data_IF_606111129210
#
_entry.id   IF_606111129210
#
_cell.length_a   1.000
_cell.length_b   1.000
_cell.length_c   1.000
_cell.angle_alpha   90.00
_cell.angle_beta   90.00
_cell.angle_gamma   90.00
#
_symmetry.space_group_name_H-M   'P 1'
#
loop_
_entity.id
_entity.type
_entity.pdbx_description
1 polymer ?
#
# COMPACT_ATOMS: atom_id res chain seq x y z
N UNK A 1 -21.76 16.07 -14.72
CA UNK A 1 -22.39 16.72 -13.36
C UNK A 1 -20.75 17.45 -12.97
N UNK A 2 -20.42 18.84 -13.14
CA UNK A 2 -19.05 19.58 -12.08
C UNK A 2 -19.81 20.03 -10.75
N UNK A 3 -19.49 19.11 -9.84
CA UNK A 3 -19.33 19.33 -8.72
C UNK A 3 -18.64 20.82 -7.96
N UNK A 4 -19.28 21.53 -7.13
CA UNK A 4 -18.45 22.41 -6.76
C UNK A 4 -17.58 22.26 -5.77
N UNK A 5 -16.55 23.47 -5.77
CA UNK A 5 -15.36 23.29 -4.41
C UNK A 5 -15.26 22.72 -3.02
N UNK A 6 -16.34 23.45 -2.60
CA UNK A 6 -17.11 23.03 -1.36
C UNK A 6 -17.49 21.25 -1.26
N UNK A 7 -18.01 20.93 -2.37
CA UNK A 7 -18.06 19.67 -2.28
C UNK A 7 -17.23 18.70 -2.71
N UNK A 8 -16.11 19.46 -2.99
CA UNK A 8 -14.82 17.91 -3.09
C UNK A 8 -14.40 18.20 -1.47
N UNK A 9 -14.01 19.56 -0.66
CA UNK A 9 -13.40 19.22 0.08
C UNK A 9 -14.27 18.53 1.50
N UNK A 10 -15.45 18.81 1.03
CA UNK A 10 -16.53 17.98 1.98
C UNK A 10 -16.09 16.21 1.50
N UNK A 11 -16.41 15.97 0.12
CA UNK A 11 -16.05 14.79 0.07
C UNK A 11 -14.57 13.97 0.57
N UNK A 12 -13.34 14.72 0.25
CA UNK A 12 -12.28 14.42 0.62
C UNK A 12 -11.88 14.07 2.49
N UNK A 13 -12.44 15.20 2.65
CA UNK A 13 -13.04 14.92 4.62
C UNK A 13 -13.44 13.70 4.85
N UNK A 14 -14.72 13.60 4.18
CA UNK A 14 -15.44 12.05 4.58
C UNK A 14 -14.59 10.89 4.31
N UNK A 15 -13.50 10.67 3.41
CA UNK A 15 -12.45 9.45 3.00
C UNK A 15 -11.42 9.37 3.72
N UNK A 16 -11.09 10.93 4.26
CA UNK A 16 -9.79 10.83 5.17
C UNK A 16 -10.42 10.46 6.79
N UNK A 17 -11.40 10.79 7.03
CA UNK A 17 -12.00 9.65 8.07
C UNK A 17 -12.18 8.54 7.85
N UNK A 18 -13.20 8.09 6.73
CA UNK A 18 -12.82 6.81 6.62
C UNK A 18 -11.74 5.86 6.53
N UNK A 19 -10.23 6.24 6.15
CA UNK A 19 -9.27 5.48 5.83
C UNK A 19 -8.76 5.91 7.74
N UNK A 20 -8.81 6.50 8.65
CA UNK A 20 -8.27 7.19 9.43
C UNK A 20 -9.23 6.06 10.39
N UNK A 21 -10.32 5.63 10.44
CA UNK A 21 -11.22 4.59 11.07
C UNK A 21 -10.68 3.06 10.36
N UNK A 22 -10.18 2.99 9.24
CA UNK A 22 -9.47 2.05 8.34
C UNK A 22 -8.05 1.76 9.08
N UNK A 23 -7.08 2.75 9.53
CA UNK A 23 -5.99 2.59 10.22
C UNK A 23 -6.35 2.07 11.93
N UNK A 24 -6.95 3.34 12.23
CA UNK A 24 -7.39 2.67 13.78
C UNK A 24 -7.94 1.41 14.11
N UNK A 25 -8.47 0.54 13.23
CA UNK A 25 -9.40 -0.71 13.28
C UNK A 25 -7.92 -1.59 12.91
N UNK A 26 -7.20 -1.55 11.98
CA UNK A 26 -6.00 -2.67 12.07
C UNK A 26 -5.36 -2.21 12.72
N UNK A 27 -4.91 -0.81 13.89
CA UNK A 27 -3.63 -0.75 14.44
C UNK A 27 -4.61 -1.84 15.91
N UNK A 28 -5.75 -1.80 15.91
CA UNK A 28 -6.46 -2.58 17.38
C UNK A 28 -5.81 -4.13 16.55
N UNK A 29 -6.12 -4.54 15.32
CA UNK A 29 -5.73 -5.85 15.05
C UNK A 29 -4.31 -6.17 15.51
N UNK A 30 -3.35 -5.12 15.19
CA UNK A 30 -1.86 -5.80 15.45
C UNK A 30 -1.57 -5.57 16.97
N UNK A 31 -2.51 -5.14 18.25
CA UNK A 31 -2.51 -4.98 19.31
C UNK A 31 -2.88 -6.62 19.92
N UNK A 32 -3.97 -6.92 19.51
CA UNK A 32 -4.61 -7.85 19.71
C UNK A 32 -3.73 -9.49 19.51
N UNK A 33 -3.36 -10.05 20.61
CA UNK A 33 -2.74 -10.86 20.64
C UNK A 33 -2.77 -12.17 19.75
N UNK A 34 -4.20 -12.45 19.68
CA UNK A 34 -4.58 -13.74 18.96
C UNK A 34 -5.47 -13.14 17.89
N UNK A 35 -5.33 -11.94 17.08
CA UNK A 35 -5.71 -11.94 15.77
C UNK A 35 -5.59 -12.88 14.60
N UNK A 36 -6.32 -13.05 14.01
CA UNK A 36 -6.12 -14.20 12.78
C UNK A 36 -6.64 -13.53 11.58
N UNK A 37 -5.52 -13.00 10.44
CA UNK A 37 -6.10 -12.08 9.61
C UNK A 37 -7.63 -13.08 8.70
N UNK A 38 -8.32 -13.02 8.11
CA UNK A 38 -9.39 -13.44 7.38
C UNK A 38 -10.26 -12.98 6.53
N UNK A 39 -10.71 -13.42 5.58
CA UNK A 39 -11.97 -13.07 4.54
C UNK A 39 -12.57 -11.72 4.97
N UNK A 40 -12.66 -11.27 6.34
CA UNK A 40 -13.50 -9.92 6.61
C UNK A 40 -12.11 -9.76 6.48
N UNK A 41 -10.85 -9.43 7.23
CA UNK A 41 -9.88 -8.36 6.82
C UNK A 41 -9.72 -7.79 5.53
N UNK A 42 -9.65 -9.09 4.51
CA UNK A 42 -9.54 -9.08 3.18
C UNK A 42 -10.51 -8.25 2.38
N UNK A 43 -11.88 -8.31 2.73
CA UNK A 43 -13.00 -7.99 2.12
C UNK A 43 -13.37 -6.43 2.64
N UNK A 44 -12.99 -6.12 4.30
CA UNK A 44 -12.74 -5.17 4.34
C UNK A 44 -11.29 -4.06 3.78
N UNK A 45 -10.17 -4.27 3.33
CA UNK A 45 -9.36 -4.09 2.82
C UNK A 45 -9.92 -3.80 1.16
N UNK A 46 -10.15 -4.97 0.62
CA UNK A 46 -11.18 -4.70 -0.58
C UNK A 46 -11.83 -3.24 -0.85
N UNK A 47 -12.87 -3.27 0.00
CA UNK A 47 -13.64 -1.94 0.41
C UNK A 47 -13.42 -0.70 0.34
N UNK A 48 -11.91 -1.00 1.10
CA UNK A 48 -11.16 0.20 1.24
C UNK A 48 -10.37 0.89 -0.11
N UNK A 49 -9.77 0.27 -0.93
CA UNK A 49 -9.05 -0.25 -1.93
C UNK A 49 -10.26 0.23 -2.99
N UNK A 50 -11.29 -0.20 -2.94
CA UNK A 50 -11.95 0.21 -3.70
C UNK A 50 -12.87 1.50 -4.11
N UNK A 51 -12.90 2.09 -2.61
CA UNK A 51 -12.90 3.92 -2.62
C UNK A 51 -11.74 4.38 -3.10
N UNK A 52 -10.58 4.16 -3.21
CA UNK A 52 -9.53 4.94 -3.26
C UNK A 52 -9.39 4.88 -4.70
N UNK A 53 -9.57 3.65 -5.59
CA UNK A 53 -9.83 3.55 -6.88
C UNK A 53 -10.91 4.50 -7.75
N UNK A 54 -11.71 3.82 -6.87
CA UNK A 54 -13.10 4.74 -7.51
C UNK A 54 -13.27 6.47 -7.39
N UNK A 55 -12.29 7.34 -6.20
CA UNK A 55 -12.47 8.63 -6.21
C UNK A 55 -11.22 8.89 -7.36
N UNK A 56 -9.79 8.11 -7.81
CA UNK A 56 -9.13 8.74 -8.57
C UNK A 56 -9.43 8.60 -10.15
N UNK A 57 -10.70 8.29 -10.02
CA UNK A 57 -11.63 8.12 -11.37
C UNK A 57 -12.65 9.12 -11.15
N UNK A 58 -12.87 10.24 -10.52
CA UNK A 58 -13.90 11.21 -10.25
C UNK A 58 -13.55 12.38 -10.93
N UNK A 59 -13.90 12.24 -12.53
CA UNK A 59 -13.73 14.16 -12.67
C UNK A 59 -14.10 15.17 -12.20
N UNK A 60 -13.57 16.04 -11.58
CA UNK A 60 -14.02 18.02 -11.01
C UNK A 60 -13.48 18.75 -11.26
N UNK A 61 -14.61 19.86 -12.04
CA UNK A 61 -13.83 20.84 -12.41
C UNK A 61 -13.07 21.93 -11.76
N UNK A 62 -11.74 21.90 -11.76
CA UNK A 62 -10.92 22.76 -10.84
C UNK A 62 -10.59 24.59 -11.73
N UNK A 63 -11.29 25.30 -11.55
CA UNK A 63 -11.16 26.63 -12.47
C UNK A 63 -9.60 26.89 -12.24
N UNK A 64 -8.74 26.49 -13.00
CA UNK A 64 -7.43 27.35 -13.06
C UNK A 64 -7.33 28.07 -14.83
N UNK A 65 -7.76 28.92 -14.99
CA UNK A 65 -7.86 30.14 -16.02
C UNK A 65 -9.51 29.37 -16.95
N UNK A 66 -9.15 29.37 -17.92
CA UNK A 66 -10.32 29.07 -18.82
C UNK A 66 -10.50 27.35 -19.46
N UNK A 67 -9.32 26.59 -18.67
CA UNK A 67 -9.27 25.12 -18.55
C UNK A 67 -9.90 24.59 -17.66
N UNK A 68 -11.24 23.74 -17.99
CA UNK A 68 -12.18 22.87 -16.78
C UNK A 68 -11.35 21.22 -17.14
N UNK A 69 -10.28 21.12 -16.06
CA UNK A 69 -10.18 20.20 -16.26
C UNK A 69 -10.48 19.09 -14.52
N UNK A 70 -11.16 18.24 -14.50
CA UNK A 70 -11.44 17.20 -13.53
C UNK A 70 -10.77 16.12 -12.71
N UNK A 71 -10.82 16.42 -11.44
CA UNK A 71 -10.18 15.08 -10.52
C UNK A 71 -10.58 15.28 -9.04
N UNK A 72 -11.53 14.16 -8.47
CA UNK A 72 -11.38 13.72 -7.27
C UNK A 72 -10.30 12.93 -6.55
N UNK A 73 -9.96 13.30 -5.48
CA UNK A 73 -8.25 13.32 -4.65
C UNK A 73 -7.30 13.91 -5.95
N UNK A 74 -6.53 14.82 -5.84
CA UNK A 74 -5.67 15.11 -6.68
C UNK A 74 -4.48 13.79 -6.59
N UNK A 75 -4.27 13.29 -8.11
CA UNK A 75 -3.53 12.13 -8.44
C UNK A 75 -2.23 12.25 -7.26
N UNK A 76 -1.70 13.52 -7.48
CA UNK A 76 -0.31 13.96 -7.30
C UNK A 76 -0.66 14.62 -5.32
N UNK A 77 -0.14 14.23 -4.36
CA UNK A 77 0.05 15.33 -3.00
C UNK A 77 1.24 14.77 -2.72
N UNK A 78 1.36 15.15 -1.08
CA UNK A 78 2.20 14.77 0.21
C UNK A 78 1.55 13.09 0.50
N UNK A 79 3.07 12.51 0.23
CA UNK A 79 2.61 10.55 0.81
C UNK A 79 1.98 10.73 2.02
N UNK A 80 2.20 11.64 2.67
CA UNK A 80 1.49 11.19 4.43
C UNK A 80 0.58 11.79 4.61
N UNK A 81 -0.34 12.82 2.99
CA UNK A 81 -1.55 13.32 3.20
C UNK A 81 -2.99 12.48 2.76
N UNK A 82 -3.55 11.89 3.84
CA UNK A 82 -4.51 10.77 3.26
C UNK A 82 -5.46 11.64 2.00
N UNK A 83 -5.47 13.05 1.68
CA UNK A 83 -6.70 13.34 0.68
C UNK A 83 -6.04 13.35 -0.71
N UNK A 84 -4.74 12.85 -0.79
CA UNK A 84 -4.55 12.24 -1.90
C UNK A 84 -4.38 11.38 -2.23
N UNK A 85 -4.38 11.04 -4.15
CA UNK A 85 -4.44 9.14 -4.07
C UNK A 85 -3.05 8.77 -4.08
N UNK A 86 -1.95 8.81 -4.14
CA UNK A 86 -0.66 8.46 -3.40
C UNK A 86 -0.55 8.48 -2.16
N UNK A 87 -0.82 9.62 -1.31
CA UNK A 87 -0.67 9.30 0.27
C UNK A 87 -1.88 8.19 0.64
N UNK A 88 -3.11 8.64 0.35
CA UNK A 88 -4.11 7.15 1.18
C UNK A 88 -3.61 6.15 0.49
N UNK A 89 -3.04 5.74 -1.15
CA UNK A 89 -2.49 4.18 -1.41
C UNK A 89 -1.93 3.59 -0.74
N UNK A 90 -0.46 4.71 -0.48
CA UNK A 90 0.46 4.01 0.11
C UNK A 90 0.71 3.42 1.11
N UNK A 91 -0.39 4.55 2.08
CA UNK A 91 -0.49 4.26 3.87
C UNK A 91 -1.54 3.35 3.95
N UNK A 92 -2.84 2.94 3.04
CA UNK A 92 -3.60 1.64 3.03
C UNK A 92 -3.00 0.43 3.15
N UNK A 93 -2.03 0.49 1.86
CA UNK A 93 -1.14 -0.77 1.29
C UNK A 93 -0.11 -1.15 2.22
N UNK A 94 0.44 -0.12 3.02
CA UNK A 94 1.39 -0.64 4.17
C UNK A 94 0.47 -0.52 5.29
N UNK A 95 -0.50 -0.45 6.02
CA UNK A 95 -1.09 -0.41 7.10
C UNK A 95 -1.79 -2.23 7.15
N UNK A 96 -2.35 -2.06 5.69
CA UNK A 96 -2.54 -3.82 5.21
C UNK A 96 -1.33 -4.74 5.23
N UNK A 97 -0.34 -4.49 4.98
CA UNK A 97 0.77 -4.85 5.05
C UNK A 97 1.50 -5.55 6.61
N UNK A 98 1.66 -4.38 7.16
CA UNK A 98 1.74 -4.78 8.68
C UNK A 98 0.88 -5.97 9.11
N UNK A 99 -0.62 -5.53 9.20
CA UNK A 99 -1.53 -6.85 9.23
C UNK A 99 -1.03 -8.09 8.96
N UNK A 100 -1.07 -8.02 7.50
CA UNK A 100 -1.03 -9.09 6.97
C UNK A 100 0.59 -10.13 7.01
N UNK A 101 1.83 -9.68 7.40
CA UNK A 101 2.89 -9.62 8.01
C UNK A 101 2.82 -9.89 9.04
N UNK A 102 2.35 -9.18 10.39
CA UNK A 102 2.14 -9.29 11.50
C UNK A 102 1.47 -10.75 11.99
N UNK A 103 0.31 -10.77 11.89
CA UNK A 103 -0.84 -11.71 12.04
C UNK A 103 -0.63 -13.01 11.58
N UNK A 104 -1.05 -14.18 12.08
CA UNK A 104 -1.28 -15.27 11.59
C UNK A 104 -2.47 -15.60 10.41
N UNK A 105 -2.86 -16.38 9.79
CA UNK A 105 -3.79 -16.62 9.13
C UNK A 105 -4.65 -17.58 9.34
N UNK A 106 -6.19 -17.08 9.32
CA UNK A 106 -7.20 -17.88 9.29
C UNK A 106 -7.28 -18.98 8.66
N UNK A 107 -7.43 -20.44 9.22
CA UNK A 107 -7.79 -20.99 8.03
C UNK A 107 -8.88 -21.84 8.39
N UNK A 108 -9.79 -21.65 7.45
CA UNK A 108 -10.91 -22.26 7.69
C UNK A 108 -11.31 -23.47 7.44
N UNK A 109 -12.47 -24.22 8.17
CA UNK A 109 -12.41 -25.85 8.08
C UNK A 109 -12.97 -26.33 6.91
N UNK A 110 -13.56 -25.91 6.56
CA UNK A 110 -14.67 -26.33 5.55
C UNK A 110 -13.99 -25.43 4.04
N UNK A 111 -14.29 -26.28 3.16
CA UNK A 111 -13.53 -26.15 1.87
C UNK A 111 -13.73 -24.75 1.28
N UNK A 112 -15.31 -25.03 1.13
CA UNK A 112 -16.13 -23.45 0.34
C UNK A 112 -15.52 -22.12 0.79
N UNK A 113 -15.44 -22.11 2.42
CA UNK A 113 -14.69 -21.21 2.76
C UNK A 113 -13.42 -20.96 3.06
N UNK A 114 -12.43 -22.39 2.81
CA UNK A 114 -10.75 -21.65 1.94
C UNK A 114 -11.02 -21.00 0.96
N UNK A 115 -11.45 -21.85 -0.11
CA UNK A 115 -11.96 -21.12 -1.34
C UNK A 115 -12.44 -19.87 -1.44
N UNK A 116 -13.48 -19.35 -0.52
CA UNK A 116 -13.44 -18.26 -0.62
C UNK A 116 -12.68 -17.14 0.15
N UNK A 117 -11.65 -17.47 0.65
CA UNK A 117 -10.39 -17.26 1.39
C UNK A 117 -9.59 -16.58 0.36
N UNK A 118 -9.24 -17.82 -0.10
CA UNK A 118 -8.58 -17.45 -1.28
C UNK A 118 -8.71 -16.75 -2.46
N UNK A 119 -10.26 -16.71 -2.77
CA UNK A 119 -10.32 -15.40 -3.72
C UNK A 119 -9.76 -14.19 -3.05
N UNK A 120 -10.36 -13.82 -1.81
CA UNK A 120 -10.22 -12.89 -1.57
C UNK A 120 -8.60 -12.46 -1.14
N UNK A 121 -7.85 -13.04 -1.13
CA UNK A 121 -6.40 -13.13 -0.76
C UNK A 121 -5.97 -12.85 -2.16
N UNK A 122 -6.24 -13.50 -3.22
CA UNK A 122 -5.79 -13.22 -4.57
C UNK A 122 -6.46 -11.49 -5.22
N UNK A 123 -7.73 -11.49 -4.89
CA UNK A 123 -8.02 -9.96 -5.29
C UNK A 123 -7.46 -8.87 -4.64
N UNK A 124 -6.93 -9.01 -2.67
CA UNK A 124 -6.16 -8.32 -2.39
C UNK A 124 -4.88 -7.86 -2.88
N UNK A 125 -3.92 -9.24 -3.48
CA UNK A 125 -2.79 -8.94 -4.06
C UNK A 125 -3.08 -8.54 -5.44
N UNK A 126 -3.62 -8.66 -6.50
CA UNK A 126 -4.13 -8.10 -7.58
C UNK A 126 -4.52 -6.75 -7.69
N UNK A 127 -5.55 -6.24 -6.69
CA UNK A 127 -5.97 -4.93 -6.91
C UNK A 127 -4.63 -4.23 -5.93
N UNK A 128 -3.92 -4.82 -4.82
CA UNK A 128 -2.67 -3.66 -4.43
C UNK A 128 -1.91 -3.38 -5.79
N UNK A 129 -0.92 -4.35 -6.58
CA UNK A 129 -0.12 -4.76 -7.56
C UNK A 129 -0.63 -3.49 -8.64
N UNK A 130 -2.10 -4.02 -9.01
CA UNK A 130 -2.86 -2.83 -10.18
C UNK A 130 -2.61 -1.45 -9.98
N UNK A 131 -3.07 -0.89 -8.62
CA UNK A 131 -3.48 0.27 -8.02
C UNK A 131 -1.41 0.97 -8.00
N UNK A 132 -0.68 0.12 -6.79
CA UNK A 132 0.55 0.41 -6.91
C UNK A 132 1.07 0.89 -8.53
N UNK A 133 0.95 -0.13 -9.19
CA UNK A 133 1.31 0.24 -10.77
C UNK A 133 0.73 1.38 -11.32
N UNK A 134 -0.56 1.84 -11.12
CA UNK A 134 -1.06 2.77 -11.41
C UNK A 134 -0.17 4.20 -11.34
N UNK A 135 -0.37 3.91 -9.74
CA UNK A 135 0.98 5.41 -9.02
C UNK A 135 2.24 5.23 -9.82
N UNK A 136 2.74 4.18 -9.96
CA UNK A 136 4.23 4.29 -10.59
C UNK A 136 4.09 5.12 -12.26
N UNK A 137 3.04 5.04 -12.89
CA UNK A 137 3.45 5.89 -14.00
C UNK A 137 3.01 7.50 -13.91
N UNK A 138 2.13 7.65 -12.36
CA UNK A 138 2.22 9.35 -12.16
C UNK A 138 3.24 9.56 -11.27
N UNK A 139 3.64 8.79 -10.58
CA UNK A 139 4.63 9.72 -9.38
C UNK A 139 6.44 9.58 -9.97
N UNK A 140 6.70 9.60 -11.17
CA UNK A 140 8.02 9.22 -11.10
C UNK A 140 8.65 9.79 -10.99
N UNK A 141 8.86 11.45 -10.61
CA UNK A 141 9.48 12.70 -10.67
C UNK A 141 9.80 12.02 -9.25
N UNK A 142 9.21 11.36 -8.39
CA UNK A 142 9.73 11.96 -6.63
C UNK A 142 10.65 11.18 -6.05
N UNK A 143 12.14 11.88 -5.50
CA UNK A 143 12.75 10.68 -5.15
C UNK A 143 13.03 9.43 -3.94
N UNK A 144 11.80 9.41 -3.25
CA UNK A 144 11.36 8.20 -2.49
C UNK A 144 9.90 7.57 -3.44
N UNK A 145 9.75 7.91 -3.93
CA UNK A 145 8.27 7.60 -4.76
C UNK A 145 8.38 5.99 -5.39
N UNK A 146 9.37 5.80 -5.77
CA UNK A 146 8.89 4.61 -6.92
C UNK A 146 9.76 3.81 -5.66
N UNK A 147 10.91 4.11 -5.39
CA UNK A 147 11.60 3.39 -4.01
C UNK A 147 10.21 2.67 -2.62
N UNK A 148 9.35 3.41 -2.79
CA UNK A 148 8.25 3.10 -1.77
C UNK A 148 6.82 2.00 -2.25
N UNK A 149 6.87 2.66 -4.22
CA UNK A 149 6.23 1.23 -4.69
C UNK A 149 6.47 0.21 -4.77
N UNK A 150 8.08 -0.25 -5.21
CA UNK A 150 8.55 -1.44 -4.93
C UNK A 150 8.57 -1.96 -3.38
N UNK A 151 9.17 -1.00 -2.91
CA UNK A 151 8.87 -2.02 -1.06
C UNK A 151 7.65 -2.38 -0.85
N UNK A 152 6.55 -1.67 -1.42
CA UNK A 152 5.44 -2.37 -1.10
C UNK A 152 4.69 -3.41 -2.01
N UNK A 153 5.46 -3.56 -3.41
CA UNK A 153 5.33 -4.61 -4.15
C UNK A 153 5.74 -5.86 -3.61
N UNK A 154 7.24 -5.68 -2.93
CA UNK A 154 7.83 -6.33 -2.32
C UNK A 154 7.14 -7.72 -1.91
N UNK A 155 6.53 -6.47 -0.59
CA UNK A 155 5.73 -7.24 0.38
C UNK A 155 4.21 -7.61 0.17
N UNK A 156 3.71 -7.62 -0.86
CA UNK A 156 2.38 -8.04 -1.20
C UNK A 156 2.59 -9.21 -2.00
N UNK A 157 4.05 -9.15 -2.72
CA UNK A 157 4.65 -11.04 -3.05
C UNK A 157 5.18 -11.47 -2.26
N UNK A 158 5.86 -10.72 -1.21
CA UNK A 158 6.03 -12.05 0.00
C UNK A 158 4.70 -12.51 0.74
N UNK A 159 3.89 -11.77 0.85
CA UNK A 159 2.82 -12.29 1.99
C UNK A 159 1.56 -12.45 1.23
N UNK A 160 1.32 -12.57 0.18
CA UNK A 160 -0.23 -13.19 -0.80
C UNK A 160 0.45 -13.72 -2.21
N UNK A 161 1.76 -13.83 -2.47
CA UNK A 161 2.28 -14.39 -3.24
C UNK A 161 2.15 -13.48 -4.77
N UNK A 162 3.15 -14.40 -5.94
CA UNK A 162 2.98 -13.94 -7.21
C UNK A 162 1.36 -13.52 -7.82
N UNK A 163 1.42 -12.87 -9.20
CA UNK A 163 -0.09 -12.77 -9.71
C UNK A 163 -0.53 -14.47 -10.78
N UNK A 164 -1.64 -14.54 -10.89
CA UNK A 164 -2.02 -16.16 -11.56
C UNK A 164 -2.23 -15.61 -13.00
N UNK A 165 -2.25 -16.65 -13.79
CA UNK A 165 -2.93 -16.55 -15.45
C UNK A 165 -4.20 -15.36 -15.59
N UNK A 166 -4.97 -15.84 -14.63
CA UNK A 166 -6.44 -15.26 -14.03
C UNK A 166 -6.31 -13.96 -14.23
N UNK A 167 -5.11 -13.69 -13.43
CA UNK A 167 -5.04 -12.32 -12.77
C UNK A 167 -5.21 -11.13 -14.15
N UNK A 168 -4.67 -11.19 -15.14
CA UNK A 168 -4.77 -10.29 -16.39
C UNK A 168 -6.33 -9.92 -16.77
N UNK A 169 -7.25 -10.90 -16.81
CA UNK A 169 -8.86 -10.80 -17.19
C UNK A 169 -9.37 -9.45 -15.88
N UNK A 170 -8.83 -9.82 -14.74
CA UNK A 170 -9.42 -9.15 -13.44
C UNK A 170 -8.49 -7.61 -13.32
N UNK A 171 -7.47 -7.61 -14.39
CA UNK A 171 -6.78 -6.20 -14.76
C UNK A 171 -7.61 -5.37 -15.84
N UNK A 172 -8.07 -6.63 -16.95
CA UNK A 172 -8.63 -5.77 -17.86
C UNK A 172 -10.34 -5.01 -17.01
N UNK A 173 -10.62 -5.32 -16.60
CA UNK A 173 -12.15 -5.20 -16.03
C UNK A 173 -11.80 -4.01 -15.09
N UNK A 174 -10.18 -3.76 -14.07
CA UNK A 174 -10.21 -3.16 -13.47
C UNK A 174 -9.85 -1.73 -14.02
N UNK A 175 -9.25 -1.92 -15.33
CA UNK A 175 -8.64 -1.14 -16.81
C UNK A 175 -9.93 -0.12 -17.28
N UNK A 176 -10.62 -1.30 -17.93
CA UNK A 176 -12.06 -0.53 -18.13
C UNK A 176 -13.07 0.61 -17.09
N UNK A 177 -12.41 0.25 -15.78
CA UNK A 177 -13.44 1.57 -14.80
C UNK A 177 -12.50 2.42 -14.44
N UNK A 178 -10.94 2.78 -15.25
CA UNK A 178 -10.25 3.68 -14.65
C UNK A 178 -10.10 5.22 -16.20
N UNK A 179 -10.21 6.20 -15.85
CA UNK A 179 -10.40 7.39 -16.55
C UNK A 179 -8.81 8.04 -17.00
N UNK A 180 -7.68 7.07 -16.95
CA UNK A 180 -6.36 7.63 -17.51
C UNK A 180 -6.06 7.35 -18.69
N UNK A 181 -6.03 8.42 -19.75
CA UNK A 181 -5.58 7.63 -21.24
C UNK A 181 -3.83 7.39 -20.72
N UNK A 182 -2.82 7.96 -20.56
CA UNK A 182 -1.88 7.89 -20.67
C UNK A 182 -1.59 6.12 -20.11
N UNK A 183 -2.44 5.23 -19.36
CA UNK A 183 -2.31 4.35 -18.65
C UNK A 183 -2.62 3.18 -19.46
N UNK A 184 -1.57 2.57 -19.67
CA UNK A 184 -2.17 0.88 -20.89
C UNK A 184 -2.43 -0.16 -19.73
N UNK A 185 -3.21 -1.29 -20.25
CA UNK A 185 -2.56 -2.36 -19.43
C UNK A 185 -1.37 -2.79 -19.53
N UNK A 186 -0.68 -3.06 -21.01
CA UNK A 186 0.62 -3.09 -21.08
C UNK A 186 1.54 -2.64 -20.26
N UNK A 187 1.34 -1.43 -20.02
CA UNK A 187 2.59 -0.52 -19.03
C UNK A 187 2.23 -1.34 -17.77
N UNK A 188 1.35 -1.17 -17.04
CA UNK A 188 0.77 -2.11 -16.21
C UNK A 188 1.27 -3.29 -15.55
N UNK A 189 0.84 -4.40 -16.87
CA UNK A 189 1.05 -5.78 -16.56
C UNK A 189 2.98 -5.84 -16.19
N UNK A 190 3.39 -4.43 -17.49
CA UNK A 190 5.29 -4.51 -17.41
C UNK A 190 5.72 -4.24 -15.79
N UNK A 191 4.85 -3.18 -15.57
CA UNK A 191 5.35 -3.12 -13.63
C UNK A 191 5.45 -4.21 -13.41
N UNK A 192 3.92 -5.12 -13.03
CA UNK A 192 3.61 -5.53 -12.16
C UNK A 192 4.86 -7.08 -12.80
N UNK A 193 5.32 -7.38 -13.58
CA UNK A 193 6.60 -8.42 -14.32
C UNK A 193 7.89 -8.10 -13.68
N UNK A 194 7.91 -6.96 -13.95
CA UNK A 194 8.97 -5.96 -13.33
C UNK A 194 9.72 -6.32 -12.13
N UNK A 195 8.13 -5.94 -11.26
CA UNK A 195 8.53 -6.63 -9.70
C UNK A 195 8.23 -8.00 -9.40
N UNK A 196 7.78 -8.87 -9.78
CA UNK A 196 8.03 -10.23 -9.87
C UNK A 196 9.25 -10.48 -10.28
N UNK A 197 9.73 -10.05 -11.42
CA UNK A 197 11.39 -10.60 -12.00
C UNK A 197 12.25 -10.47 -10.65
N UNK A 198 11.88 -8.86 -9.80
CA UNK A 198 13.03 -8.08 -8.68
C UNK A 198 13.05 -9.26 -7.73
N UNK A 199 11.68 -9.93 -7.09
CA UNK A 199 11.15 -10.69 -5.72
C UNK A 199 12.18 -11.78 -6.62
N UNK A 200 12.06 -12.94 -7.55
CA UNK A 200 12.38 -13.77 -7.49
C UNK A 200 13.88 -13.86 -7.75
N UNK A 201 14.08 -13.05 -8.25
CA UNK A 201 15.85 -12.54 -8.62
C UNK A 201 16.78 -12.37 -7.66
N UNK A 202 15.95 -12.01 -6.06
CA UNK A 202 16.83 -11.62 -4.84
C UNK A 202 17.40 -10.20 -5.13
N UNK A 203 17.29 -9.95 -6.17
CA UNK A 203 18.44 -8.54 -6.24
C UNK A 203 18.10 -6.89 -5.17
N UNK A 204 16.79 -7.20 -4.96
CA UNK A 204 16.18 -6.18 -3.65
C UNK A 204 16.97 -6.78 -2.41
N UNK A 205 17.71 -7.64 -2.23
CA UNK A 205 18.85 -8.47 -0.63
C UNK A 205 19.51 -7.24 -0.34
N UNK A 206 20.13 -6.49 -1.62
CA UNK A 206 20.75 -5.66 -1.73
C UNK A 206 20.86 -4.01 -0.80
N UNK A 207 19.58 -3.84 -0.57
CA UNK A 207 18.90 -2.65 -0.35
C UNK A 207 17.50 -2.11 0.89
N UNK A 208 17.01 -3.88 0.73
CA UNK A 208 16.19 -4.00 2.18
C UNK A 208 16.49 -5.40 2.68
N UNK A 209 16.12 -5.27 3.70
CA UNK A 209 16.18 -6.36 4.59
C UNK A 209 14.43 -7.30 4.71
N UNK A 210 14.33 -8.62 5.31
CA UNK A 210 13.42 -9.21 5.21
C UNK A 210 12.82 -9.44 6.71
N UNK A 211 12.32 -8.44 7.98
CA UNK A 211 11.94 -8.40 9.28
C UNK A 211 11.00 -9.36 9.61
N UNK A 212 10.97 -10.18 10.81
CA UNK A 212 10.41 -10.85 11.19
C UNK A 212 8.80 -9.86 11.38
N UNK A 213 7.94 -10.09 11.53
CA UNK A 213 6.84 -9.86 11.58
C UNK A 213 6.57 -8.31 11.15
N UNK A 214 7.39 -8.30 10.40
CA UNK A 214 7.56 -6.49 9.68
C UNK A 214 7.36 -6.28 8.11
N UNK A 215 7.97 -7.33 7.58
CA UNK A 215 8.30 -8.23 6.15
C UNK A 215 9.47 -7.59 5.65
N UNK A 216 9.61 -7.08 4.39
CA UNK A 216 10.65 -6.74 3.54
C UNK A 216 10.20 -4.99 4.10
N UNK A 217 11.84 -4.66 4.49
CA UNK A 217 12.05 -3.23 4.73
C UNK A 217 13.30 -2.24 4.15
N UNK A 218 13.14 -1.43 4.27
CA UNK A 218 14.14 -0.37 3.72
C UNK A 218 15.49 -0.09 4.72
N UNK A 219 16.46 -0.76 4.58
CA UNK A 219 17.99 -0.39 5.58
C UNK A 219 18.17 1.28 5.88
N UNK A 220 17.60 1.79 6.65
CA UNK A 220 17.38 3.31 6.68
C UNK A 220 19.13 3.30 7.25
N UNK A 221 19.37 2.59 8.09
CA UNK A 221 20.39 2.73 9.24
C UNK A 221 20.92 1.19 9.67
N UNK A 222 21.98 1.24 9.46
CA UNK A 222 23.07 0.04 10.18
C UNK A 222 23.71 0.27 11.54
N UNK A 223 23.87 0.08 12.59
CA UNK A 223 24.43 -0.32 13.77
C UNK A 223 26.49 -0.39 13.19
N UNK A 224 27.41 0.04 14.29
CA UNK A 224 28.47 -0.04 13.28
C UNK A 224 29.09 -1.92 13.84
N UNK A 225 27.80 -2.77 14.45
CA UNK A 225 28.62 -3.93 15.12
C UNK A 225 27.29 -4.58 14.12
N UNK A 226 26.99 -3.72 13.25
CA UNK A 226 25.52 -4.79 12.81
C UNK A 226 24.53 -5.44 12.60
N UNK A 227 23.97 -5.13 14.18
CA UNK A 227 23.06 -6.02 14.64
C UNK A 227 21.75 -5.12 15.06
N UNK A 228 21.69 -3.90 14.64
CA UNK A 228 20.57 -3.29 14.99
C UNK A 228 20.66 -2.48 13.87
N UNK A 229 19.39 -2.78 13.01
CA UNK A 229 18.65 -1.53 11.55
C UNK A 229 17.95 -0.96 12.22
N UNK A 230 18.04 0.68 11.60
CA UNK A 230 16.68 1.95 11.68
C UNK A 230 16.00 1.04 10.39
N UNK A 231 14.77 0.72 10.13
CA UNK A 231 14.01 0.36 9.43
C UNK A 231 13.33 0.98 8.88
N UNK A 232 12.66 1.21 7.51
CA UNK A 232 12.03 1.72 7.05
C UNK A 232 10.79 1.66 5.57
N UNK A 233 9.57 1.90 5.58
CA UNK A 233 8.02 1.52 4.92
C UNK A 233 6.93 2.14 4.90
N UNK A 234 6.09 2.94 3.83
CA UNK A 234 5.00 3.03 3.99
C UNK A 234 4.31 2.03 5.00
N UNK A 235 3.34 2.33 5.80
CA UNK A 235 2.81 1.94 7.26
C UNK A 235 3.63 1.91 8.41
N UNK A 236 4.68 2.50 8.26
CA UNK A 236 5.33 3.20 9.45
C UNK A 236 4.78 4.89 9.64
N UNK A 237 5.50 5.31 10.41
CA UNK A 237 5.72 6.55 10.90
C UNK A 237 5.80 7.80 9.52
N UNK A 238 5.29 8.41 9.10
CA UNK A 238 6.28 9.38 8.22
C UNK A 238 6.97 10.28 9.29
N UNK A 239 8.22 10.88 8.99
CA UNK A 239 9.11 11.77 9.65
C UNK A 239 9.27 12.29 8.85
N UNK A 240 9.02 13.93 8.66
CA UNK A 240 9.06 15.27 7.68
C UNK A 240 10.44 15.81 8.14
N UNK A 241 11.60 15.20 8.41
CA UNK A 241 12.73 15.84 8.80
C UNK A 241 13.45 15.09 7.72
N UNK A 242 13.18 13.78 7.22
CA UNK A 242 14.04 12.83 6.32
C UNK A 242 12.80 12.54 5.32
N UNK A 243 11.92 13.18 5.28
CA UNK A 243 10.87 12.98 4.29
C UNK A 243 10.65 11.37 3.71
N UNK A 244 10.76 10.40 4.67
CA UNK A 244 10.33 8.76 4.76
C UNK A 244 9.34 8.28 5.85
N UNK A 245 9.00 7.22 5.66
CA UNK A 245 8.76 6.21 6.61
C UNK A 245 9.06 5.52 7.69
N UNK A 246 9.46 5.69 8.43
CA UNK A 246 10.40 5.33 9.39
C UNK A 246 9.70 4.47 10.65
N UNK A 247 10.46 3.17 10.97
CA UNK A 247 10.37 2.89 12.25
C UNK A 247 10.66 3.34 13.22
N UNK A 248 9.86 4.14 14.48
CA UNK A 248 9.94 4.56 15.69
C UNK A 248 11.60 3.76 16.36
N UNK A 249 11.04 2.36 16.42
CA UNK A 249 11.82 1.56 16.98
C UNK A 249 13.12 1.21 16.23
N UNK A 250 14.06 0.53 16.54
CA UNK A 250 15.04 -0.70 16.19
C UNK A 250 14.99 -2.05 15.83
N UNK A 251 15.10 -2.79 14.74
CA UNK A 251 15.45 -4.14 15.15
C UNK A 251 16.51 -4.66 15.18
N UNK A 252 15.93 -5.59 16.14
CA UNK A 252 17.29 -6.52 16.53
C UNK A 252 17.51 -8.00 15.66
N UNK A 253 18.22 -7.85 14.85
CA UNK A 253 18.34 -8.99 13.67
C UNK A 253 18.54 -10.34 14.74
N UNK A 254 18.97 -10.28 15.63
CA UNK A 254 19.74 -11.85 16.34
C UNK A 254 19.05 -12.20 17.16
N UNK A 255 17.80 -11.23 17.89
CA UNK A 255 16.37 -11.92 18.76
C UNK A 255 15.40 -11.51 17.80
N UNK A 256 15.01 -10.88 16.80
CA UNK A 256 13.72 -10.90 15.69
C UNK A 256 12.85 -9.88 16.46
N UNK A 257 13.05 -8.96 17.19
CA UNK A 257 12.36 -8.06 17.90
C UNK A 257 12.68 -6.30 18.10
N UNK A 258 11.46 -6.05 18.25
CA UNK A 258 11.88 -3.96 18.29
C UNK A 258 12.61 -4.25 19.57
N UNK A 259 13.26 -3.21 19.88
CA UNK A 259 13.54 -2.17 21.05
C UNK A 259 13.46 -0.85 20.64
N UNK A 260 13.20 -0.04 21.87
CA UNK A 260 13.26 0.86 22.26
C UNK A 260 14.38 2.26 21.76
N UNK A 261 14.19 3.19 20.57
CA UNK A 261 15.78 3.70 20.09
C UNK A 261 16.17 4.96 21.67
N UNK A 262 16.90 4.41 21.67
CA UNK A 262 17.93 5.78 22.62
C UNK A 262 17.44 7.36 22.61
N UNK A 263 17.45 7.62 20.85
CA UNK A 263 16.72 9.21 21.06
C UNK A 263 15.62 9.69 21.76
N UNK A 264 14.73 9.22 22.52
CA UNK A 264 13.79 8.95 23.34
C UNK A 264 14.03 9.14 24.85
N UNK A 265 15.52 9.02 25.52
CA UNK A 265 16.04 8.57 26.46
C UNK A 265 16.84 9.91 26.85
#
# INVERSE_FOLDING_TARGET
>A
NVRSENELTNKRKKIGIFLENYFDATDLALEEENHKVSSVDFAMYMIVMKHIVEMANIKVKVSKGDIDEAILYPLAGRFDDLENFSGGLINTVGAFINLVTHCERFTPKEQILKDKQKHYERLSRDTSLFSLAISSHVYQSHPNGMKWLDILALNILDSLGKTEPTSKDYFEVMMMNINMPEITLSGITKQIQDWETLYDSKKWESQYYKAHRLGICEIIKQTANQKFLKLGRPGFIYEEDTHNFELDMLYDIDNKRLLKSLKHL
#
